data_IF_887121005364
#
_entry.id   IF_887121005364
#
_cell.length_a   1.000
_cell.length_b   1.000
_cell.length_c   1.000
_cell.angle_alpha   90.00
_cell.angle_beta   90.00
_cell.angle_gamma   90.00
#
_symmetry.space_group_name_H-M   'P 1'
#
loop_
_entity.id
_entity.type
_entity.pdbx_description
1 polymer ?
#
# COMPACT_ATOMS: atom_id res chain seq x y z
N UNK A 1 -36.59 13.97 -56.51
CA UNK A 1 -37.48 13.94 -55.50
C UNK A 1 -36.52 13.77 -54.27
N UNK A 2 -36.63 15.19 -53.33
CA UNK A 2 -36.28 15.88 -52.38
C UNK A 2 -36.35 14.61 -50.98
N UNK A 3 -35.56 14.16 -50.16
CA UNK A 3 -35.79 13.95 -48.51
C UNK A 3 -34.01 14.38 -48.46
N UNK A 4 -34.13 15.91 -47.67
CA UNK A 4 -32.89 16.01 -46.84
C UNK A 4 -33.55 15.68 -45.26
N UNK A 5 -32.52 14.80 -44.97
CA UNK A 5 -32.25 14.13 -43.59
C UNK A 5 -31.35 15.12 -43.21
N UNK A 6 -31.94 16.81 -42.32
CA UNK A 6 -31.56 17.68 -41.90
C UNK A 6 -31.39 17.01 -40.32
N UNK A 7 -30.08 17.06 -40.00
CA UNK A 7 -29.80 17.16 -38.44
C UNK A 7 -30.85 16.66 -36.99
N UNK A 8 -30.16 15.97 -36.57
CA UNK A 8 -30.32 16.25 -35.15
C UNK A 8 -29.02 16.12 -34.31
N UNK A 9 -29.32 17.32 -33.23
CA UNK A 9 -27.56 17.36 -32.62
C UNK A 9 -28.14 16.96 -31.46
N UNK A 10 -27.82 16.19 -30.70
CA UNK A 10 -27.34 15.95 -29.14
C UNK A 10 -27.93 14.80 -29.00
N UNK A 11 -26.90 13.65 -28.47
CA UNK A 11 -26.79 13.08 -27.20
C UNK A 11 -25.53 12.64 -27.00
N UNK A 12 -24.76 13.84 -25.78
CA UNK A 12 -24.19 13.10 -24.98
C UNK A 12 -22.73 12.79 -25.22
N UNK A 13 -22.21 12.75 -25.94
CA UNK A 13 -20.46 12.86 -26.26
C UNK A 13 -19.58 13.15 -25.37
N UNK A 14 -20.35 14.21 -24.58
CA UNK A 14 -19.75 14.11 -23.32
C UNK A 14 -19.48 13.33 -22.40
N UNK A 15 -18.64 12.33 -23.04
CA UNK A 15 -17.85 10.96 -22.26
C UNK A 15 -17.35 12.00 -20.88
N UNK A 16 -18.24 12.51 -20.04
CA UNK A 16 -18.15 12.63 -18.50
C UNK A 16 -17.23 11.72 -18.45
N UNK A 17 -15.95 11.64 -18.40
CA UNK A 17 -14.48 11.01 -17.97
C UNK A 17 -15.15 11.32 -16.47
N UNK A 18 -16.14 10.18 -15.58
CA UNK A 18 -16.48 10.15 -14.64
C UNK A 18 -15.30 9.85 -13.71
N UNK A 19 -14.23 10.27 -13.02
CA UNK A 19 -13.14 9.64 -12.55
C UNK A 19 -13.61 8.78 -11.52
N UNK A 20 -14.11 7.54 -12.13
CA UNK A 20 -14.54 6.18 -11.06
C UNK A 20 -13.22 6.32 -10.33
N UNK A 21 -13.57 6.60 -8.76
CA UNK A 21 -12.46 6.20 -7.90
C UNK A 21 -12.68 4.81 -7.51
N UNK A 22 -11.64 3.63 -8.21
CA UNK A 22 -11.27 2.97 -7.45
C UNK A 22 -11.57 2.71 -6.05
N UNK A 23 -12.26 1.74 -5.31
CA UNK A 23 -11.89 1.37 -3.88
C UNK A 23 -10.77 1.56 -3.37
N UNK A 24 -9.91 1.01 -4.72
CA UNK A 24 -8.46 0.62 -4.02
C UNK A 24 -7.78 1.98 -3.88
N UNK A 25 -8.13 3.09 -4.66
CA UNK A 25 -7.86 4.46 -4.65
C UNK A 25 -8.14 5.45 -3.38
N UNK A 26 -9.44 5.58 -3.02
CA UNK A 26 -9.70 5.86 -2.00
C UNK A 26 -9.33 5.07 -0.70
N UNK A 27 -9.02 3.81 -0.52
CA UNK A 27 -8.35 3.34 0.19
C UNK A 27 -6.95 3.47 0.60
N UNK A 28 -6.30 3.68 -0.65
CA UNK A 28 -4.84 4.57 -0.28
C UNK A 28 -5.00 6.05 -0.49
N UNK A 29 -5.55 6.26 -0.93
CA UNK A 29 -5.20 8.14 -0.55
C UNK A 29 -5.78 8.21 0.92
N UNK A 30 -6.94 7.63 1.78
CA UNK A 30 -6.97 7.40 2.93
C UNK A 30 -5.90 7.41 3.58
N UNK A 31 -5.63 6.20 3.56
CA UNK A 31 -4.25 5.25 4.01
C UNK A 31 -3.26 6.43 4.41
N UNK A 32 -2.76 7.26 2.96
CA UNK A 32 -1.52 7.74 2.80
C UNK A 32 -2.25 8.97 4.00
N UNK A 33 -3.62 9.85 3.92
CA UNK A 33 -3.65 10.74 4.78
C UNK A 33 -3.64 10.65 6.12
N UNK A 34 -4.43 9.55 6.33
CA UNK A 34 -4.16 8.91 8.34
C UNK A 34 -2.91 8.92 8.41
N UNK A 35 -1.60 8.64 7.43
CA UNK A 35 -0.56 8.43 8.02
C UNK A 35 0.83 9.51 7.83
N UNK A 36 -0.08 10.68 7.34
CA UNK A 36 0.58 11.84 7.14
C UNK A 36 -0.18 12.38 9.01
N UNK A 37 -1.26 12.61 8.97
CA UNK A 37 -1.64 13.06 10.11
C UNK A 37 -1.19 12.19 11.49
N UNK A 38 -0.97 11.37 11.69
CA UNK A 38 -0.14 10.18 12.19
C UNK A 38 1.34 10.81 12.77
N UNK A 39 2.30 10.79 11.45
CA UNK A 39 3.88 11.37 11.60
C UNK A 39 3.30 12.95 12.12
N UNK A 40 2.72 13.31 11.74
CA UNK A 40 2.42 15.01 12.46
C UNK A 40 2.18 15.36 13.66
N UNK A 41 1.12 14.25 14.07
CA UNK A 41 0.41 14.36 15.32
C UNK A 41 1.55 13.41 15.99
N UNK A 42 2.56 13.11 15.73
CA UNK A 42 3.66 11.93 16.39
C UNK A 42 5.17 12.41 16.32
N UNK A 43 4.96 13.60 16.27
CA UNK A 43 6.48 14.43 16.46
C UNK A 43 7.10 14.95 17.71
N UNK A 44 6.57 14.11 19.01
CA UNK A 44 6.76 14.17 19.92
C UNK A 44 8.43 13.28 20.38
N UNK A 45 9.62 14.06 20.70
CA UNK A 45 10.59 13.29 20.81
C UNK A 45 10.61 12.43 21.95
N UNK A 46 11.58 11.22 21.60
CA UNK A 46 11.24 10.04 23.11
C UNK A 46 13.10 9.59 22.93
N UNK A 47 13.50 9.82 24.12
CA UNK A 47 14.65 9.14 24.58
C UNK A 47 14.71 7.77 24.39
N UNK A 48 15.27 7.23 23.55
CA UNK A 48 15.57 5.75 23.81
C UNK A 48 16.72 5.49 24.31
N UNK A 49 17.23 4.48 25.60
CA UNK A 49 18.31 4.25 25.70
C UNK A 49 18.18 2.73 25.36
N UNK A 50 19.18 2.60 24.79
CA UNK A 50 19.31 0.77 24.43
C UNK A 50 21.10 0.47 24.52
N UNK A 51 21.37 -0.41 25.98
CA UNK A 51 21.98 -1.16 26.39
C UNK A 51 23.69 -0.09 26.69
N UNK A 52 24.60 0.87 25.58
CA UNK A 52 25.12 1.96 25.95
C UNK A 52 24.89 2.79 24.73
N UNK A 53 23.43 3.00 23.78
CA UNK A 53 23.23 3.98 23.03
C UNK A 53 22.28 4.74 23.31
N UNK A 54 21.83 6.53 23.67
CA UNK A 54 21.28 7.13 24.42
C UNK A 54 21.22 8.11 22.80
N UNK A 55 19.79 8.06 22.29
CA UNK A 55 19.34 9.07 21.30
C UNK A 55 17.87 9.44 21.45
N UNK A 56 17.90 10.23 20.84
CA UNK A 56 15.95 11.57 21.06
C UNK A 56 15.72 11.01 19.36
N UNK A 57 14.32 10.97 19.33
CA UNK A 57 13.93 10.52 17.86
C UNK A 57 12.39 10.63 18.02
N UNK A 58 11.39 11.33 17.50
CA UNK A 58 10.17 11.41 17.30
C UNK A 58 9.76 9.82 17.27
N UNK A 59 8.39 9.73 17.82
CA UNK A 59 8.37 8.50 18.19
C UNK A 59 7.78 7.93 17.02
N UNK A 60 6.63 9.00 15.68
CA UNK A 60 6.73 8.30 14.45
C UNK A 60 7.53 7.36 13.98
N UNK A 61 8.82 7.58 13.67
CA UNK A 61 9.83 7.20 13.04
C UNK A 61 10.46 6.02 13.29
N UNK A 62 10.43 5.79 15.44
CA UNK A 62 10.59 4.87 15.40
C UNK A 62 9.19 3.42 15.12
N UNK A 63 8.26 4.18 14.96
CA UNK A 63 7.32 2.81 14.71
C UNK A 63 7.13 2.27 13.05
N UNK A 64 7.70 3.48 12.36
CA UNK A 64 7.57 2.71 10.73
C UNK A 64 8.86 2.02 10.72
N UNK A 65 10.09 2.76 11.32
CA UNK A 65 11.46 1.34 11.29
C UNK A 65 10.65 0.41 12.09
N UNK A 66 10.49 -0.29 13.07
CA UNK A 66 10.00 -1.21 13.56
C UNK A 66 8.77 -1.92 12.77
N UNK A 67 7.58 -1.46 12.21
CA UNK A 67 6.98 -2.08 11.51
C UNK A 67 7.47 -2.44 10.34
N UNK A 68 8.29 -1.84 9.62
CA UNK A 68 9.25 -2.58 8.23
C UNK A 68 9.91 -3.43 8.93
N UNK A 69 10.75 -3.42 9.60
CA UNK A 69 11.92 -4.16 10.02
C UNK A 69 10.54 -5.39 10.31
N UNK A 70 9.45 -5.76 10.97
CA UNK A 70 9.27 -6.64 11.30
C UNK A 70 8.02 -7.43 9.89
N UNK A 71 7.38 -6.28 8.81
CA UNK A 71 7.10 -6.76 7.58
C UNK A 71 8.61 -7.27 6.84
N UNK A 72 9.67 -7.14 6.87
CA UNK A 72 10.63 -7.39 6.44
C UNK A 72 10.85 -8.97 6.53
N UNK A 73 11.18 -9.26 8.11
CA UNK A 73 11.36 -10.47 8.56
C UNK A 73 10.26 -11.49 8.37
N UNK A 74 9.10 -11.07 7.94
CA UNK A 74 7.83 -11.76 7.68
C UNK A 74 8.10 -12.13 6.67
N UNK A 75 8.23 -11.20 5.45
CA UNK A 75 8.12 -11.79 4.34
C UNK A 75 9.48 -12.00 4.11
N UNK A 76 10.84 -12.46 4.72
CA UNK A 76 11.88 -13.75 4.60
C UNK A 76 11.29 -14.84 5.28
N UNK A 77 11.29 -14.82 6.39
CA UNK A 77 10.19 -16.39 6.28
C UNK A 77 9.16 -16.51 6.04
N UNK A 78 8.31 -15.65 5.08
CA UNK A 78 7.35 -16.48 4.68
C UNK A 78 7.97 -16.81 3.40
N UNK A 79 8.32 -16.22 2.48
CA UNK A 79 9.30 -16.51 1.18
C UNK A 79 9.91 -17.83 1.37
N UNK A 80 10.74 -17.96 2.33
CA UNK A 80 11.33 -19.46 3.18
C UNK A 80 10.54 -20.58 3.42
N UNK A 81 9.59 -20.25 4.12
CA UNK A 81 8.24 -21.22 4.20
C UNK A 81 7.68 -21.38 2.94
N UNK A 82 7.45 -20.60 2.18
CA UNK A 82 6.71 -20.97 0.75
C UNK A 82 7.78 -22.31 0.32
N UNK A 83 8.99 -21.38 0.18
CA UNK A 83 10.23 -22.58 -0.62
C UNK A 83 10.27 -23.82 -0.01
N UNK A 84 9.97 -23.97 1.13
CA UNK A 84 10.23 -25.31 1.73
C UNK A 84 8.71 -26.47 1.55
N UNK A 85 7.71 -25.90 1.38
CA UNK A 85 6.59 -26.66 0.90
C UNK A 85 6.82 -27.13 -0.48
N UNK A 86 7.44 -26.50 -1.60
CA UNK A 86 8.15 -26.86 -3.04
C UNK A 86 8.93 -28.37 -3.18
N UNK A 87 9.50 -27.95 -1.99
CA UNK A 87 10.83 -29.10 -2.11
C UNK A 87 10.70 -30.29 -1.38
N UNK A 88 9.78 -30.18 -0.15
CA UNK A 88 8.65 -31.65 -0.22
C UNK A 88 8.38 -32.43 -1.13
N UNK A 89 7.91 -32.00 -1.80
CA UNK A 89 7.06 -32.47 -3.41
C UNK A 89 7.81 -33.28 -3.88
N UNK A 90 9.14 -32.74 -4.55
CA UNK A 90 10.18 -33.32 -5.18
C UNK A 90 10.98 -34.24 -4.59
N UNK A 91 11.13 -33.80 -2.89
CA UNK A 91 11.86 -35.42 -2.43
C UNK A 91 11.18 -36.88 -2.36
N UNK A 92 9.79 -36.77 -2.34
CA UNK A 92 8.69 -37.66 -2.19
C UNK A 92 8.61 -38.28 -3.49
N UNK A 93 9.64 -37.49 -4.92
CA UNK A 93 9.22 -38.20 -6.03
C UNK A 93 10.43 -39.29 -6.36
N UNK A 94 11.36 -39.06 -5.73
CA UNK A 94 12.84 -39.44 -5.60
C UNK A 94 13.45 -40.57 -4.63
N UNK A 95 11.94 -40.66 -3.29
CA UNK A 95 12.63 -41.47 -2.55
C UNK A 95 11.18 -43.02 -2.83
#
# INVERSE_FOLDING_TARGET
>A
MTIDQERLPGRDDARRNGIVFSGGAIASGSGVAALLVFILQNTADVAVKFLFWDFTWPVWLLIIVSASLGAAIWLGLGIMRRRRRRKARRAARTA
#
